data_IF_294941396808
#
_entry.id   IF_294941396808
#
_cell.length_a   1.000
_cell.length_b   1.000
_cell.length_c   1.000
_cell.angle_alpha   90.00
_cell.angle_beta   90.00
_cell.angle_gamma   90.00
#
_symmetry.space_group_name_H-M   'P 1'
#
loop_
_entity.id
_entity.type
_entity.pdbx_description
1 polymer ?
#
# COMPACT_ATOMS: atom_id res chain seq x y z
N UNK A 1 -12.38 7.69 39.16
CA UNK A 1 -12.63 8.55 37.51
C UNK A 1 -11.59 9.08 37.77
N UNK A 2 -10.32 8.67 36.87
CA UNK A 2 -9.71 9.27 36.26
C UNK A 2 -9.54 10.29 35.63
N UNK A 3 -8.85 11.68 36.00
CA UNK A 3 -9.36 13.05 35.08
C UNK A 3 -8.81 13.20 33.78
N UNK A 4 -9.82 13.02 32.38
CA UNK A 4 -9.61 12.90 31.19
C UNK A 4 -9.18 14.48 31.24
N UNK A 5 -7.94 14.58 31.23
CA UNK A 5 -7.49 15.98 30.80
C UNK A 5 -7.33 15.84 28.94
N UNK A 6 -8.54 17.00 29.01
CA UNK A 6 -8.84 17.23 27.48
C UNK A 6 -7.45 17.63 27.01
N UNK A 7 -7.29 16.86 25.64
CA UNK A 7 -6.14 16.43 24.42
C UNK A 7 -5.78 18.11 24.31
N UNK A 8 -6.57 18.89 24.15
CA UNK A 8 -6.33 20.41 23.84
C UNK A 8 -5.52 21.22 24.59
N UNK A 9 -5.49 20.69 26.52
CA UNK A 9 -4.55 21.43 27.74
C UNK A 9 -2.54 21.08 26.84
N UNK A 10 -2.69 19.96 26.78
CA UNK A 10 -1.20 19.64 26.64
C UNK A 10 -0.39 19.86 24.95
N UNK A 11 -1.69 20.04 24.11
CA UNK A 11 -1.04 20.80 23.00
C UNK A 11 -0.95 21.93 23.20
N UNK A 12 -1.27 23.09 23.39
CA UNK A 12 -1.38 24.42 24.18
C UNK A 12 0.47 24.38 24.85
N UNK A 13 0.62 23.98 25.75
CA UNK A 13 1.74 24.09 26.44
C UNK A 13 3.26 23.12 25.41
N UNK A 14 3.03 22.72 24.55
CA UNK A 14 4.21 21.71 23.74
C UNK A 14 4.10 23.27 22.66
N UNK A 15 3.46 24.22 22.33
CA UNK A 15 3.84 25.89 21.36
C UNK A 15 4.86 26.14 21.74
N UNK A 16 4.72 26.86 22.97
CA UNK A 16 5.42 27.96 23.73
C UNK A 16 7.18 27.49 23.74
N UNK A 17 7.84 26.89 23.69
CA UNK A 17 8.85 26.25 24.17
C UNK A 17 9.97 26.42 22.28
N UNK A 18 9.62 26.38 21.54
CA UNK A 18 10.67 26.74 20.48
C UNK A 18 10.49 28.30 19.73
N UNK A 19 12.23 28.72 20.26
CA UNK A 19 12.49 29.40 20.00
C UNK A 19 12.39 30.40 18.24
N UNK A 20 12.69 31.30 18.09
CA UNK A 20 12.74 31.93 16.81
C UNK A 20 13.98 31.33 15.67
N UNK A 21 13.34 30.37 15.19
CA UNK A 21 14.09 29.65 14.30
C UNK A 21 13.25 30.01 12.89
N UNK A 22 13.67 30.53 12.15
CA UNK A 22 13.22 31.41 10.90
C UNK A 22 11.96 30.48 10.17
N UNK A 23 10.82 30.46 10.25
CA UNK A 23 9.80 29.30 9.63
C UNK A 23 10.08 28.43 8.67
N UNK A 24 10.75 27.32 8.81
CA UNK A 24 10.80 26.57 7.79
C UNK A 24 9.92 26.44 7.22
N UNK A 25 9.58 27.31 5.94
CA UNK A 25 8.65 26.73 5.42
C UNK A 25 8.53 24.88 4.42
N UNK A 26 7.56 24.30 4.85
CA UNK A 26 7.51 23.09 4.65
C UNK A 26 6.44 22.45 3.01
N UNK A 27 6.87 21.76 2.82
CA UNK A 27 6.18 20.95 1.74
C UNK A 27 4.72 19.70 2.64
N UNK A 28 3.94 20.01 2.28
CA UNK A 28 2.69 18.88 3.06
C UNK A 28 2.49 18.13 2.40
N UNK A 29 3.09 17.70 0.86
CA UNK A 29 2.98 16.46 0.27
C UNK A 29 3.56 15.62 1.04
N UNK A 30 2.43 14.58 0.76
CA UNK A 30 2.70 13.19 1.44
C UNK A 30 3.38 12.06 1.07
N UNK A 31 4.38 11.66 1.64
CA UNK A 31 4.97 10.78 2.10
C UNK A 31 4.75 9.59 1.05
N UNK A 32 5.70 8.85 0.80
CA UNK A 32 5.53 7.98 -0.25
C UNK A 32 4.99 6.42 0.70
N UNK A 33 5.02 6.10 1.43
CA UNK A 33 3.94 5.64 2.26
C UNK A 33 2.30 5.78 2.41
N UNK A 34 2.18 7.13 2.08
CA UNK A 34 1.03 6.89 2.01
C UNK A 34 -0.19 7.70 0.37
N UNK A 35 -0.15 6.20 0.23
CA UNK A 35 -0.47 6.13 -1.68
C UNK A 35 -1.81 7.06 -1.26
N UNK A 36 -1.76 6.74 -3.09
CA UNK A 36 -3.46 7.89 -3.70
C UNK A 36 -4.99 6.79 -2.79
N UNK A 37 -4.46 5.82 -3.58
CA UNK A 37 -5.27 5.03 -2.87
C UNK A 37 -5.00 4.05 -1.77
N UNK A 38 -6.16 3.44 -1.01
CA UNK A 38 -5.37 2.63 0.48
C UNK A 38 -5.47 0.97 -0.57
N UNK A 39 -6.27 0.98 -1.08
CA UNK A 39 -5.84 -0.59 -1.62
C UNK A 39 -5.49 -0.82 -3.27
N UNK A 40 -4.43 -1.00 -4.06
CA UNK A 40 -4.21 -0.89 -5.06
C UNK A 40 -5.09 -1.79 -5.69
N UNK A 41 -5.83 -1.97 -6.89
CA UNK A 41 -6.65 -2.77 -8.00
C UNK A 41 -6.14 -3.91 -7.53
N UNK A 42 -4.65 -4.52 -7.67
CA UNK A 42 -3.76 -5.97 -7.61
C UNK A 42 -3.95 -6.61 -6.08
N UNK A 43 -4.05 -5.38 -5.17
CA UNK A 43 -4.37 -6.14 -3.42
C UNK A 43 -5.80 -6.23 -3.32
N UNK A 44 -6.88 -5.45 -4.23
CA UNK A 44 -8.27 -5.38 -3.67
C UNK A 44 -8.78 -6.61 -4.30
N UNK A 45 -8.85 -7.02 -5.80
CA UNK A 45 -9.32 -7.83 -6.75
C UNK A 45 -9.26 -9.17 -6.16
N UNK A 46 -10.25 -10.06 -6.15
CA UNK A 46 -10.24 -11.19 -5.86
C UNK A 46 -9.72 -12.34 -6.92
N UNK A 47 -8.62 -13.08 -6.98
CA UNK A 47 -8.09 -14.10 -8.28
C UNK A 47 -9.28 -14.09 -8.67
N UNK A 48 -9.56 -14.10 -10.75
CA UNK A 48 -10.12 -14.54 -11.18
C UNK A 48 -10.28 -15.94 -11.40
N UNK A 49 -11.08 -17.06 -11.34
CA UNK A 49 -11.15 -18.50 -11.59
C UNK A 49 -9.88 -18.56 -12.54
N UNK A 50 -9.48 -17.98 -12.92
CA UNK A 50 -8.32 -18.25 -14.54
C UNK A 50 -6.43 -17.86 -13.88
N UNK A 51 -6.50 -17.02 -12.23
CA UNK A 51 -5.88 -16.83 -11.77
C UNK A 51 -4.61 -18.25 -10.82
N UNK A 52 -3.37 -18.26 -11.95
CA UNK A 52 -2.55 -19.28 -11.55
C UNK A 52 -1.84 -18.31 -9.52
N UNK A 53 -2.37 -17.14 -9.47
CA UNK A 53 -1.78 -16.84 -8.34
C UNK A 53 -2.09 -17.64 -6.78
N UNK A 54 -2.84 -18.49 -7.03
CA UNK A 54 -3.90 -19.14 -5.94
C UNK A 54 -3.00 -19.57 -5.15
N UNK A 55 -1.33 -19.76 -5.22
CA UNK A 55 -0.41 -20.52 -4.44
C UNK A 55 0.98 -19.53 -3.94
N UNK A 56 0.97 -18.25 -4.60
CA UNK A 56 1.72 -17.02 -4.43
C UNK A 56 1.92 -16.38 -2.62
N UNK A 57 2.72 -17.06 -2.19
CA UNK A 57 3.14 -16.41 -0.80
C UNK A 57 2.92 -15.04 -1.19
N UNK A 58 2.94 -14.35 0.41
CA UNK A 58 2.71 -12.64 -0.01
C UNK A 58 4.24 -12.36 -0.30
N UNK A 59 4.66 -12.62 -1.84
CA UNK A 59 6.04 -12.48 -2.16
C UNK A 59 6.63 -11.05 -2.00
N UNK A 60 7.63 -10.56 -1.48
CA UNK A 60 8.46 -9.54 -1.31
C UNK A 60 8.93 -8.50 -2.53
N UNK A 61 9.06 -9.50 -3.47
CA UNK A 61 9.54 -8.75 -5.15
C UNK A 61 8.69 -8.02 -5.76
N UNK A 62 7.46 -8.16 -5.89
CA UNK A 62 6.56 -7.05 -6.36
C UNK A 62 6.89 -5.44 -5.90
N UNK A 63 6.53 -5.34 -4.52
CA UNK A 63 7.17 -3.98 -4.38
C UNK A 63 8.43 -3.25 -4.71
N UNK A 64 9.82 -4.27 -5.10
CA UNK A 64 10.86 -3.04 -5.36
C UNK A 64 10.64 -2.57 -6.80
N UNK A 65 10.00 -3.52 -7.79
CA UNK A 65 10.09 -2.83 -9.22
C UNK A 65 9.24 -1.51 -9.22
N UNK A 66 8.24 -1.08 -8.55
CA UNK A 66 7.25 -0.34 -8.06
C UNK A 66 8.42 1.32 -7.86
N UNK A 67 9.46 0.83 -7.04
CA UNK A 67 10.39 2.00 -6.30
C UNK A 67 10.89 2.60 -7.44
N UNK A 68 11.77 1.72 -8.40
CA UNK A 68 12.71 2.80 -8.90
C UNK A 68 12.02 3.90 -9.94
N UNK A 69 10.88 3.99 -10.23
CA UNK A 69 10.42 4.95 -11.19
C UNK A 69 9.50 6.43 -10.28
N UNK A 70 9.79 5.99 -9.06
CA UNK A 70 9.61 7.18 -8.19
C UNK A 70 10.51 7.80 -7.52
N UNK A 71 11.58 7.99 -8.02
CA UNK A 71 12.90 8.63 -7.41
C UNK A 71 13.01 9.94 -7.84
N UNK A 72 11.38 10.75 -8.06
CA UNK A 72 10.96 11.89 -8.82
C UNK A 72 11.10 13.08 -7.63
N UNK A 73 12.19 14.13 -7.57
CA UNK A 73 11.90 15.45 -6.84
C UNK A 73 11.18 15.03 -5.40
N UNK A 74 12.04 14.59 -4.39
CA UNK A 74 11.41 14.86 -3.11
C UNK A 74 12.37 15.76 -2.24
N UNK A 75 13.22 16.92 -3.07
CA UNK A 75 13.80 17.77 -2.48
C UNK A 75 14.21 18.88 -3.31
N UNK A 76 14.56 19.95 -3.16
CA UNK A 76 14.89 21.38 -3.23
C UNK A 76 15.88 21.16 -4.36
N UNK A 77 16.64 20.52 -4.53
CA UNK A 77 17.93 20.00 -5.08
C UNK A 77 17.45 20.08 -6.49
N UNK A 78 16.13 19.04 -7.03
CA UNK A 78 15.95 18.23 -7.72
C UNK A 78 14.87 19.66 -8.42
N UNK A 79 14.13 20.20 -7.71
CA UNK A 79 13.33 21.23 -8.12
C UNK A 79 13.94 22.14 -9.04
N UNK A 80 12.58 22.43 -10.50
CA UNK A 80 13.24 23.02 -11.40
C UNK A 80 13.36 25.08 -11.05
N UNK A 81 14.20 25.84 -11.83
CA UNK A 81 15.15 26.88 -11.36
C UNK A 81 14.02 27.81 -10.37
N UNK A 82 12.61 28.19 -11.58
CA UNK A 82 11.55 29.18 -11.25
C UNK A 82 11.47 28.87 -9.23
N UNK A 83 10.44 28.07 -9.24
CA UNK A 83 9.71 27.25 -7.84
C UNK A 83 11.07 27.57 -7.05
N UNK A 84 12.18 26.84 -7.34
CA UNK A 84 13.27 26.51 -6.22
C UNK A 84 13.46 28.27 -5.60
N UNK A 85 14.09 29.06 -7.06
CA UNK A 85 14.51 30.23 -6.52
C UNK A 85 13.37 31.21 -5.44
N UNK A 86 12.00 30.89 -6.24
CA UNK A 86 10.63 31.50 -5.18
C UNK A 86 10.82 31.21 -3.33
N UNK A 87 11.33 30.10 -3.25
CA UNK A 87 11.23 29.34 -2.13
C UNK A 87 12.72 29.59 -1.17
N UNK A 88 13.62 29.61 -2.19
CA UNK A 88 14.80 30.30 -1.61
C UNK A 88 14.67 31.78 -0.94
N UNK A 89 14.06 32.95 -1.48
CA UNK A 89 13.94 33.79 -1.45
C UNK A 89 12.58 33.97 -0.34
N UNK A 90 12.09 32.96 0.29
CA UNK A 90 11.18 33.00 1.21
C UNK A 90 11.63 32.65 2.56
N UNK A 91 13.28 31.44 2.28
CA UNK A 91 13.95 30.61 3.38
C UNK A 91 14.68 32.02 3.85
N UNK A 92 15.40 33.09 2.62
CA UNK A 92 16.06 34.14 2.96
C UNK A 92 15.05 35.28 3.79
N UNK A 93 14.13 35.23 4.36
CA UNK A 93 13.35 36.81 4.46
C UNK A 93 13.13 37.54 3.64
N UNK A 94 13.38 37.37 2.35
CA UNK A 94 12.90 38.22 1.27
C UNK A 94 11.29 38.02 0.79
N UNK A 95 10.46 38.07 1.64
CA UNK A 95 9.18 37.75 1.64
C UNK A 95 8.35 38.56 0.52
N UNK A 96 8.97 39.68 0.19
CA UNK A 96 8.25 40.24 -0.86
C UNK A 96 8.57 39.74 -1.72
N UNK A 97 9.28 39.75 -2.28
CA UNK A 97 10.23 39.20 -3.60
C UNK A 97 9.69 37.87 -3.79
N UNK A 98 9.59 36.94 -2.95
CA UNK A 98 9.29 35.41 -2.62
C UNK A 98 7.64 35.50 -3.23
N UNK A 99 6.82 36.41 -2.73
CA UNK A 99 5.43 36.49 -3.11
C UNK A 99 5.47 36.46 -4.45
N UNK A 100 5.94 37.95 -4.93
CA UNK A 100 5.80 38.16 -6.05
C UNK A 100 6.03 36.98 -7.14
N UNK A 101 7.37 36.07 -7.21
CA UNK A 101 7.73 35.59 -7.97
C UNK A 101 7.14 34.27 -7.63
N UNK A 102 6.71 33.57 -6.47
CA UNK A 102 5.59 32.33 -6.48
C UNK A 102 4.28 32.54 -7.07
N UNK A 103 3.67 33.86 -6.84
CA UNK A 103 2.05 34.31 -7.80
C UNK A 103 2.40 34.22 -9.23
N UNK A 104 3.79 34.75 -9.92
CA UNK A 104 3.73 34.33 -11.23
C UNK A 104 3.70 32.71 -11.42
N UNK A 105 4.77 32.08 -10.97
CA UNK A 105 4.55 30.81 -11.22
C UNK A 105 3.61 29.94 -11.09
N UNK A 106 2.82 30.56 -9.77
CA UNK A 106 1.13 29.93 -9.43
C UNK A 106 0.17 30.33 -10.64
N UNK A 107 0.30 31.03 -11.54
CA UNK A 107 -0.31 31.07 -12.84
C UNK A 107 -0.33 30.08 -13.98
N UNK A 108 0.93 29.64 -14.02
CA UNK A 108 1.37 28.56 -14.71
C UNK A 108 0.25 27.74 -14.78
N UNK A 109 0.43 26.64 -16.24
CA UNK A 109 -0.31 25.34 -16.09
C UNK A 109 -0.28 24.47 -15.08
N UNK A 110 -1.20 23.58 -14.32
CA UNK A 110 -0.73 22.27 -13.41
C UNK A 110 0.37 21.34 -14.12
N UNK A 111 0.24 21.29 -15.42
CA UNK A 111 1.26 20.21 -15.71
C UNK A 111 2.61 20.12 -16.01
N UNK A 112 3.02 21.44 -15.65
CA UNK A 112 3.83 22.18 -15.77
C UNK A 112 5.37 21.58 -14.36
N UNK A 113 4.64 21.66 -13.30
CA UNK A 113 5.08 20.77 -12.03
C UNK A 113 4.84 19.68 -11.47
N UNK A 114 5.52 19.05 -10.03
CA UNK A 114 4.62 17.56 -9.68
C UNK A 114 4.06 18.69 -8.52
N UNK A 115 2.83 17.61 -7.83
CA UNK A 115 2.71 17.77 -6.75
C UNK A 115 3.60 18.50 -5.56
N UNK A 116 4.76 17.79 -5.10
CA UNK A 116 5.66 18.51 -4.38
C UNK A 116 6.05 19.81 -4.89
N UNK A 117 6.54 20.06 -5.70
CA UNK A 117 6.57 21.30 -6.07
C UNK A 117 5.54 22.59 -6.13
N UNK A 118 4.20 22.10 -6.28
CA UNK A 118 3.31 23.18 -6.69
C UNK A 118 2.84 23.72 -4.89
N UNK A 119 2.98 22.71 -4.47
CA UNK A 119 2.43 22.48 -2.76
C UNK A 119 3.45 22.97 -1.90
N UNK A 120 4.57 23.05 -2.30
CA UNK A 120 6.19 23.81 -2.02
C UNK A 120 5.92 25.50 -1.71
N UNK A 121 5.41 25.59 -3.47
CA UNK A 121 5.99 26.56 -3.85
C UNK A 121 4.81 27.51 -3.49
N UNK A 122 3.67 26.80 -3.45
CA UNK A 122 2.35 27.46 -2.36
C UNK A 122 2.54 28.25 -1.29
N UNK A 123 2.82 26.95 -0.57
CA UNK A 123 2.76 27.83 1.13
C UNK A 123 3.96 28.52 1.01
N UNK A 124 5.84 28.22 0.56
CA UNK A 124 6.05 29.77 0.72
C UNK A 124 5.61 30.64 0.10
N UNK A 125 4.55 30.59 -0.79
CA UNK A 125 4.19 32.03 -1.40
C UNK A 125 2.99 32.47 -0.36
N UNK A 126 2.61 31.74 0.23
CA UNK A 126 1.17 32.27 1.28
C UNK A 126 1.65 32.49 2.68
N UNK A 127 2.99 31.68 2.87
CA UNK A 127 3.87 32.53 3.65
C UNK A 127 4.71 33.58 4.02
N UNK A 128 4.75 34.15 2.78
CA UNK A 128 5.50 35.34 2.37
C UNK A 128 4.40 36.05 2.65
N UNK A 129 3.30 36.09 1.92
CA UNK A 129 2.35 37.16 2.05
C UNK A 129 1.91 37.27 3.47
N UNK A 130 1.72 36.34 4.33
CA UNK A 130 0.91 36.43 5.68
C UNK A 130 2.24 37.73 6.45
N UNK A 131 3.38 37.32 6.44
CA UNK A 131 4.88 38.07 6.31
C UNK A 131 4.76 39.59 6.04
N UNK A 132 4.79 39.93 5.14
CA UNK A 132 3.80 41.13 4.01
C UNK A 132 2.72 41.47 4.37
N UNK A 133 1.87 41.17 5.66
CA UNK A 133 1.06 41.63 5.93
C UNK A 133 -0.48 41.72 4.86
N UNK A 134 -0.79 40.48 3.73
CA UNK A 134 -1.65 40.45 3.27
C UNK A 134 -1.97 38.52 2.96
N UNK A 135 -2.73 38.88 4.09
CA UNK A 135 -3.86 37.71 4.29
C UNK A 135 -4.83 37.26 2.86
N UNK A 136 -4.72 37.98 2.15
CA UNK A 136 -5.62 38.10 0.41
C UNK A 136 -4.71 37.51 -0.12
N UNK A 137 -3.43 38.08 -0.14
CA UNK A 137 -2.40 37.22 -0.88
C UNK A 137 -1.94 35.48 -0.48
N UNK A 138 -2.21 35.28 0.47
CA UNK A 138 -1.99 34.03 1.31
C UNK A 138 -3.11 33.27 0.85
N UNK A 139 -4.33 33.58 1.08
CA UNK A 139 -5.57 32.93 0.38
C UNK A 139 -5.67 32.57 -1.10
N UNK A 140 -5.07 33.35 -1.67
CA UNK A 140 -5.22 33.43 -3.52
C UNK A 140 -4.14 32.25 -3.69
N UNK A 141 -2.95 32.32 -2.59
CA UNK A 141 -1.70 31.38 -3.09
C UNK A 141 -2.39 29.84 -3.03
N UNK A 142 -2.93 29.63 -2.27
CA UNK A 142 -3.59 28.13 -1.30
C UNK A 142 -5.15 27.73 -2.81
N UNK A 143 -5.62 28.66 -3.34
CA UNK A 143 -6.44 28.97 -3.86
C UNK A 143 -6.03 28.30 -5.44
N UNK A 144 -5.18 28.80 -5.89
CA UNK A 144 -4.19 29.04 -6.87
C UNK A 144 -3.44 27.34 -7.11
N UNK A 145 -3.12 26.80 -6.00
CA UNK A 145 -2.33 25.33 -5.53
C UNK A 145 -3.88 23.98 -5.83
N UNK A 146 -5.03 24.63 -5.53
CA UNK A 146 -6.25 23.45 -5.16
C UNK A 146 -6.46 23.09 -7.48
N UNK A 147 -6.11 24.55 -7.77
CA UNK A 147 -6.22 24.33 -9.36
C UNK A 147 -5.02 23.16 -10.09
N UNK A 148 -3.81 22.65 -9.48
CA UNK A 148 -2.78 22.65 -9.72
C UNK A 148 -2.11 21.18 -9.16
N UNK A 149 -2.17 20.83 -7.82
CA UNK A 149 -2.02 19.56 -7.11
C UNK A 149 -3.36 18.46 -8.02
N UNK A 150 -2.12 17.45 -7.92
CA UNK A 150 -3.05 15.94 -8.26
C UNK A 150 -3.42 15.22 -6.94
N UNK A 151 -3.22 15.29 -5.96
CA UNK A 151 -3.53 14.57 -4.60
C UNK A 151 -4.57 15.07 -4.27
N UNK A 152 -5.33 14.74 -4.26
CA UNK A 152 -6.66 14.78 -3.43
C UNK A 152 -6.78 15.31 -1.94
N UNK A 153 -6.05 14.40 -1.34
CA UNK A 153 -5.88 15.15 0.22
C UNK A 153 -5.05 16.57 0.16
N UNK A 154 -3.56 16.68 -0.49
CA UNK A 154 -3.16 17.65 -0.56
C UNK A 154 -4.38 18.99 -0.87
N UNK A 155 -4.93 18.48 -2.05
CA UNK A 155 -6.07 19.38 -2.61
C UNK A 155 -6.86 20.00 -1.45
N UNK A 156 -7.37 19.18 -0.35
CA UNK A 156 -8.26 19.59 0.44
C UNK A 156 -7.78 20.26 1.67
N UNK A 157 -6.01 20.03 2.07
CA UNK A 157 -5.26 21.27 2.80
C UNK A 157 -5.47 22.22 2.26
N UNK A 158 -4.91 22.75 0.96
CA UNK A 158 -4.97 23.95 0.29
C UNK A 158 -6.27 24.72 0.89
N UNK A 159 -7.57 24.09 0.27
CA UNK A 159 -8.77 23.90 0.72
C UNK A 159 -9.46 24.69 1.88
N UNK A 160 -8.60 23.72 2.97
CA UNK A 160 -9.01 24.55 4.47
C UNK A 160 -8.18 25.68 4.59
N UNK A 161 -6.99 25.79 4.41
CA UNK A 161 -6.14 26.31 4.57
C UNK A 161 -6.51 27.76 4.33
N UNK A 162 -6.88 27.91 2.97
CA UNK A 162 -7.48 29.05 1.88
C UNK A 162 -8.93 29.81 2.73
N UNK A 163 -9.54 29.06 3.31
CA UNK A 163 -10.91 29.05 3.64
C UNK A 163 -10.72 29.43 5.91
N UNK A 164 -9.53 28.84 6.04
CA UNK A 164 -9.13 29.56 7.24
C UNK A 164 -8.56 30.76 7.57
N UNK A 165 -7.69 31.65 6.65
CA UNK A 165 -7.18 31.91 5.71
C UNK A 165 -8.39 33.71 5.71
N UNK A 166 -9.20 33.49 4.92
CA UNK A 166 -10.67 34.30 4.26
C UNK A 166 -11.28 34.27 6.05
N UNK A 167 -11.74 33.14 6.52
CA UNK A 167 -12.74 33.58 7.74
C UNK A 167 -11.74 33.90 8.82
N UNK A 168 -10.38 34.36 9.47
CA UNK A 168 -9.89 34.50 10.41
C UNK A 168 -10.17 35.52 11.11
N UNK A 169 -10.47 36.14 11.97
CA UNK A 169 -10.74 37.16 12.44
C UNK A 169 -8.89 38.19 13.20
N UNK A 170 -8.29 36.93 13.15
CA UNK A 170 -7.01 37.65 13.13
C UNK A 170 -6.46 38.65 12.43
N UNK A 171 -5.28 39.45 12.91
CA UNK A 171 -5.10 40.57 12.23
C UNK A 171 -3.57 40.11 11.64
N UNK A 172 -3.05 40.41 10.68
CA UNK A 172 -2.06 39.77 9.52
C UNK A 172 -0.62 39.82 10.70
N UNK A 173 -1.12 40.63 10.89
CA UNK A 173 0.78 40.93 12.47
C UNK A 173 0.50 39.61 13.17
N UNK A 174 -0.81 39.28 13.53
CA UNK A 174 -1.08 37.93 14.32
C UNK A 174 -0.73 36.91 14.20
N UNK A 175 -1.20 36.77 12.47
CA UNK A 175 -0.84 35.61 12.06
C UNK A 175 0.83 35.45 11.35
N UNK A 176 1.89 36.31 11.41
CA UNK A 176 3.00 36.46 11.51
C UNK A 176 3.82 35.36 12.28
N UNK A 177 2.84 35.16 13.80
CA UNK A 177 3.72 34.13 14.25
C UNK A 177 2.88 33.04 13.72
N UNK A 178 4.10 31.72 13.22
CA UNK A 178 3.66 30.30 12.70
C UNK A 178 3.32 29.64 13.79
N UNK A 179 3.20 29.31 15.17
CA UNK A 179 2.25 29.09 15.77
C UNK A 179 0.72 28.98 15.66
N UNK A 180 0.76 30.38 15.70
CA UNK A 180 -0.88 31.03 15.70
C UNK A 180 -1.19 30.61 14.35
N UNK A 181 -0.40 30.61 13.44
CA UNK A 181 -1.46 30.74 12.43
C UNK A 181 -1.27 28.78 11.55
N UNK A 182 -0.23 27.60 12.15
CA UNK A 182 -1.37 26.49 12.56
C UNK A 182 -1.36 26.20 13.65
N UNK A 183 -2.07 26.89 14.51
CA UNK A 183 -3.61 26.88 15.42
C UNK A 183 -4.23 26.76 14.58
N UNK A 184 -4.80 27.78 13.71
CA UNK A 184 -5.72 28.65 12.91
C UNK A 184 -5.99 27.04 12.10
N UNK A 185 -5.27 26.44 11.23
CA UNK A 185 -5.07 25.83 10.70
C UNK A 185 -5.58 24.47 11.06
N UNK A 186 -5.29 23.87 12.43
CA UNK A 186 -5.39 22.71 13.13
C UNK A 186 -7.23 22.63 13.60
N UNK A 187 -7.50 24.15 13.97
CA UNK A 187 -9.20 24.64 13.95
C UNK A 187 -10.17 24.49 12.86
N UNK A 188 -9.25 24.42 11.73
CA UNK A 188 -10.13 24.23 10.26
C UNK A 188 -10.26 22.47 10.23
N UNK A 189 -9.65 21.66 11.15
CA UNK A 189 -9.23 20.38 10.59
C UNK A 189 -10.59 19.75 11.81
N UNK A 190 -11.00 20.26 12.80
CA UNK A 190 -11.71 19.73 13.91
C UNK A 190 -12.64 18.57 13.46
N UNK A 191 -13.56 19.14 12.25
CA UNK A 191 -14.47 18.01 11.61
C UNK A 191 -13.85 17.05 11.04
N UNK A 192 -12.95 17.05 10.69
CA UNK A 192 -11.80 16.02 9.59
C UNK A 192 -11.43 14.98 10.72
N UNK A 193 -10.71 14.95 11.67
CA UNK A 193 -10.30 14.76 13.15
C UNK A 193 -11.51 14.08 13.25
N UNK A 194 -12.95 14.49 14.02
CA UNK A 194 -14.03 13.79 14.12
C UNK A 194 -14.60 12.44 13.38
N UNK A 195 -14.19 13.00 12.13
CA UNK A 195 -14.43 12.23 11.08
C UNK A 195 -13.47 10.99 10.68
N UNK A 196 -12.29 11.39 10.72
CA UNK A 196 -11.74 10.00 11.05
C UNK A 196 -11.90 9.27 12.06
N UNK A 197 -12.49 9.67 13.62
CA UNK A 197 -12.31 8.96 15.00
C UNK A 197 -14.01 8.36 14.29
N UNK A 198 -14.81 8.76 13.56
CA UNK A 198 -16.01 7.94 13.66
C UNK A 198 -16.09 6.58 12.69
N UNK A 199 -15.13 6.99 11.59
CA UNK A 199 -14.71 6.10 10.63
C UNK A 199 -13.75 4.58 11.17
N UNK A 200 -13.16 5.36 11.92
CA UNK A 200 -11.95 4.39 12.69
C UNK A 200 -12.84 3.60 13.47
N UNK A 201 -13.93 4.16 14.06
CA UNK A 201 -14.51 3.08 15.30
C UNK A 201 -15.67 2.73 14.68
N UNK A 202 -15.69 3.19 13.71
CA UNK A 202 -17.23 2.13 13.05
C UNK A 202 -16.22 1.09 12.00
N UNK A 203 -15.24 1.13 11.68
CA UNK A 203 -14.20 0.08 11.09
C UNK A 203 -13.98 -1.31 11.95
N UNK A 204 -14.16 -0.60 13.22
CA UNK A 204 -13.57 -1.56 14.64
C UNK A 204 -15.07 -2.20 14.98
N UNK A 205 -16.48 -1.24 14.74
CA UNK A 205 -17.38 -2.54 15.44
C UNK A 205 -18.30 -2.52 14.42
N UNK A 206 -17.86 -3.25 13.50
CA UNK A 206 -19.03 -3.66 12.44
C UNK A 206 -18.47 -4.96 11.53
N UNK A 207 -19.04 -6.05 11.99
CA UNK A 207 -19.06 -7.46 11.73
C UNK A 207 -18.53 -7.86 10.26
N UNK A 208 -19.44 -7.05 9.34
CA UNK A 208 -19.31 -7.34 7.53
C UNK A 208 -17.64 -6.68 7.56
N UNK A 209 -16.84 -7.64 6.62
CA UNK A 209 -15.39 -7.37 5.81
C UNK A 209 -15.65 -6.37 5.17
N UNK A 210 -16.88 -6.15 4.34
CA UNK A 210 -16.95 -5.23 3.49
C UNK A 210 -17.34 -3.82 3.75
N UNK A 211 -17.96 -3.70 4.92
CA UNK A 211 -18.57 -2.80 5.55
C UNK A 211 -17.22 -2.07 6.56
N UNK A 212 -16.21 -2.86 7.43
CA UNK A 212 -15.26 -2.91 7.55
C UNK A 212 -14.26 -1.95 6.70
N UNK A 213 -13.86 -2.67 5.61
CA UNK A 213 -13.01 -1.98 4.31
C UNK A 213 -13.39 -0.66 4.04
N UNK A 214 -15.22 -0.47 3.57
CA UNK A 214 -15.55 0.81 3.45
C UNK A 214 -15.06 1.92 4.59
N UNK A 215 -15.17 1.57 5.19
CA UNK A 215 -14.99 2.51 6.48
C UNK A 215 -13.64 2.82 6.54
N UNK A 216 -12.83 1.71 6.78
CA UNK A 216 -11.37 1.72 6.41
C UNK A 216 -10.76 2.80 5.61
N UNK A 217 -11.12 2.69 4.38
CA UNK A 217 -11.31 3.75 3.32
C UNK A 217 -11.47 4.94 3.31
N UNK A 218 -12.50 5.28 4.44
CA UNK A 218 -13.16 6.40 4.98
C UNK A 218 -12.39 7.23 5.34
N UNK A 219 -11.84 6.24 6.62
CA UNK A 219 -10.99 6.54 7.69
C UNK A 219 -9.60 7.08 6.79
N UNK A 220 -9.14 6.50 6.30
CA UNK A 220 -7.71 6.74 5.58
C UNK A 220 -7.62 7.77 4.51
N UNK A 221 -8.37 8.17 4.09
CA UNK A 221 -8.99 9.47 3.35
C UNK A 221 -8.94 10.67 3.95
N UNK A 222 -9.37 10.73 5.32
CA UNK A 222 -9.54 11.51 6.42
C UNK A 222 -7.62 11.96 7.08
N UNK A 223 -7.34 10.48 7.29
CA UNK A 223 -6.04 10.41 7.48
C UNK A 223 -4.71 10.70 6.87
N UNK A 224 -5.02 10.58 5.33
CA UNK A 224 -4.13 11.47 4.01
C UNK A 224 -4.44 13.17 4.18
N UNK A 225 -5.23 13.35 4.82
CA UNK A 225 -5.95 15.51 4.79
C UNK A 225 -5.24 15.84 6.09
N UNK A 226 -5.23 15.05 7.29
CA UNK A 226 -4.50 15.07 8.18
C UNK A 226 -3.22 15.26 8.38
N UNK A 227 -2.62 14.20 7.90
CA UNK A 227 -0.92 14.30 7.89
C UNK A 227 -0.82 15.03 6.87
N UNK A 228 -1.47 15.68 5.22
CA UNK A 228 -0.74 17.10 4.94
C UNK A 228 -0.95 17.82 5.63
N UNK A 229 -2.32 18.38 6.35
CA UNK A 229 -2.38 19.55 7.29
C UNK A 229 -1.51 19.81 8.24
N UNK A 230 -1.35 18.67 8.88
CA UNK A 230 -0.46 18.46 10.03
C UNK A 230 0.09 16.77 10.61
N UNK A 231 1.25 17.21 10.17
CA UNK A 231 2.03 15.86 10.29
C UNK A 231 2.24 15.55 11.67
N UNK A 232 2.37 16.28 12.76
CA UNK A 232 2.06 15.88 14.27
C UNK A 232 1.24 15.27 14.40
N UNK A 233 -0.47 15.59 14.31
CA UNK A 233 -1.64 15.18 14.38
C UNK A 233 -1.84 13.83 13.66
N UNK A 234 -1.46 13.79 12.35
CA UNK A 234 -1.73 12.53 11.63
C UNK A 234 -0.55 11.37 11.88
N UNK A 235 0.77 11.88 12.08
CA UNK A 235 1.40 10.84 12.51
C UNK A 235 1.53 10.12 14.17
N UNK A 236 0.95 10.69 14.78
CA UNK A 236 0.72 10.55 16.16
C UNK A 236 -0.50 9.12 16.61
N UNK A 237 -1.35 10.01 17.53
CA UNK A 237 -3.06 9.13 17.57
C UNK A 237 -3.30 8.77 16.24
N UNK A 238 -3.63 9.39 15.33
CA UNK A 238 -4.42 9.13 13.92
C UNK A 238 -4.17 7.94 12.86
N UNK A 239 -2.56 7.65 12.43
CA UNK A 239 -1.99 6.71 12.60
C UNK A 239 -2.34 5.15 13.76
N UNK A 240 -1.97 5.91 14.69
CA UNK A 240 -2.44 4.72 15.75
C UNK A 240 -3.42 4.01 15.86
N UNK A 241 -4.46 5.15 15.52
CA UNK A 241 -6.12 4.37 15.79
C UNK A 241 -6.32 3.27 14.59
N UNK A 242 -6.05 4.33 13.27
CA UNK A 242 -5.92 3.73 11.81
C UNK A 242 -5.62 2.29 11.92
N UNK A 243 -4.23 2.11 12.86
CA UNK A 243 -4.11 0.90 12.64
C UNK A 243 -4.41 -0.05 13.68
N UNK A 244 -4.87 -0.22 14.59
CA UNK A 244 -5.88 -0.53 15.02
C UNK A 244 -6.91 -1.14 14.39
N UNK A 245 -7.66 -0.24 13.61
CA UNK A 245 -8.62 -0.30 13.21
C UNK A 245 -8.29 -1.50 12.03
N UNK A 246 -7.38 -1.32 10.81
CA UNK A 246 -6.63 -2.42 10.14
C UNK A 246 -6.33 -3.48 11.11
N UNK A 247 -5.83 -3.47 11.78
CA UNK A 247 -5.43 -5.07 12.56
C UNK A 247 -6.58 -5.88 13.01
N UNK A 248 -7.45 -5.09 13.50
CA UNK A 248 -9.07 -5.96 13.12
C UNK A 248 -9.65 -6.77 12.39
N UNK A 249 -8.87 -6.07 10.94
CA UNK A 249 -9.59 -6.94 9.63
C UNK A 249 -8.70 -8.83 9.99
N UNK A 250 -7.57 -8.71 10.30
CA UNK A 250 -6.77 -10.34 10.54
C UNK A 250 -7.19 -10.94 12.11
N UNK A 251 -7.65 -10.00 12.97
CA UNK A 251 -7.71 -10.35 14.26
C UNK A 251 -8.77 -10.94 14.83
N UNK A 252 -9.86 -10.12 13.72
CA UNK A 252 -11.46 -10.27 14.18
C UNK A 252 -11.86 -11.13 12.70
N UNK A 253 -11.86 -10.37 12.10
CA UNK A 253 -12.86 -10.85 10.88
C UNK A 253 -12.43 -11.78 9.85
N UNK A 254 -10.83 -12.23 9.74
CA UNK A 254 -10.45 -12.82 8.95
C UNK A 254 -10.90 -14.60 9.77
N UNK A 255 -10.41 -14.61 11.01
CA UNK A 255 -11.16 -15.57 11.89
C UNK A 255 -12.27 -16.02 11.83
N UNK A 256 -13.22 -14.84 11.94
CA UNK A 256 -14.77 -15.56 11.96
C UNK A 256 -15.19 -16.21 10.47
N UNK A 257 -14.76 -15.25 9.45
CA UNK A 257 -14.97 -15.68 8.11
C UNK A 257 -14.31 -17.24 8.15
N UNK A 258 -12.98 -17.51 8.46
CA UNK A 258 -12.44 -18.86 8.67
C UNK A 258 -13.55 -19.93 8.94
N UNK A 259 -13.69 -19.67 10.51
CA UNK A 259 -14.65 -20.36 10.79
C UNK A 259 -15.75 -20.80 10.39
N UNK A 260 -16.61 -20.19 9.79
CA UNK A 260 -17.80 -20.20 8.73
C UNK A 260 -16.89 -21.10 7.71
N UNK A 261 -15.72 -21.22 7.04
CA UNK A 261 -15.18 -22.14 6.21
C UNK A 261 -15.02 -23.19 7.01
N UNK A 262 -15.12 -23.12 7.45
CA UNK A 262 -14.50 -24.06 8.53
C UNK A 262 -16.15 -25.39 8.57
N UNK A 263 -16.98 -24.69 8.83
CA UNK A 263 -18.57 -25.19 9.26
C UNK A 263 -18.84 -25.89 7.60
N UNK A 264 -18.92 -25.31 6.38
CA UNK A 264 -19.18 -25.67 5.23
C UNK A 264 -17.99 -26.84 4.82
N UNK A 265 -16.90 -26.64 5.45
CA UNK A 265 -15.86 -27.59 4.56
C UNK A 265 -16.87 -29.26 5.74
N UNK A 266 -17.08 -28.68 7.00
CA UNK A 266 -17.31 -30.32 8.21
C UNK A 266 -18.62 -30.60 7.25
N UNK A 267 -19.75 -29.60 6.88
CA UNK A 267 -20.77 -30.55 6.05
C UNK A 267 -20.49 -30.97 4.72
N UNK A 268 -19.57 -30.25 3.88
CA UNK A 268 -19.11 -31.14 2.79
C UNK A 268 -18.45 -32.45 3.04
N UNK A 269 -17.75 -32.42 4.30
CA UNK A 269 -17.08 -34.20 4.74
C UNK A 269 -18.00 -34.85 4.93
N UNK A 270 -19.07 -34.68 5.50
CA UNK A 270 -20.34 -35.08 6.50
C UNK A 270 -20.83 -35.68 4.71
N UNK A 271 -21.27 -35.60 3.98
CA UNK A 271 -21.87 -35.73 2.73
C UNK A 271 -21.03 -36.70 1.71
N UNK A 272 -19.79 -36.07 1.87
CA UNK A 272 -18.48 -36.74 0.73
C UNK A 272 -18.28 -38.31 1.10
N UNK A 273 -18.97 -39.06 2.14
CA UNK A 273 -18.69 -40.62 1.72
C UNK A 273 -19.61 -41.32 1.47
N UNK A 274 -20.99 -40.49 1.22
CA UNK A 274 -22.34 -40.99 0.76
C UNK A 274 -22.20 -41.09 -0.99
N UNK A 275 -22.33 -42.15 -1.96
CA UNK A 275 -22.93 -42.12 -3.43
C UNK A 275 -23.77 -41.07 -3.14
N UNK A 276 -23.41 -39.50 -3.56
CA UNK A 276 -24.58 -38.90 -3.56
C UNK A 276 -25.57 -38.79 -5.06
N UNK A 277 -26.71 -39.10 -4.48
CA UNK A 277 -27.68 -39.23 -5.55
C UNK A 277 -27.62 -37.96 -6.52
N UNK A 278 -28.17 -37.88 -8.17
CA UNK A 278 -28.17 -36.95 -8.60
C UNK A 278 -28.67 -35.21 -8.03
N UNK A 279 -29.34 -35.68 -7.45
CA UNK A 279 -30.15 -34.39 -7.06
C UNK A 279 -29.23 -33.34 -5.58
N UNK A 280 -28.20 -34.42 -5.34
CA UNK A 280 -27.59 -33.47 -4.25
C UNK A 280 -26.50 -32.92 -5.17
N UNK A 281 -25.95 -33.22 -6.27
CA UNK A 281 -24.93 -32.73 -6.80
C UNK A 281 -25.12 -30.81 -6.54
N UNK A 282 -25.83 -30.12 -6.96
CA UNK A 282 -25.90 -29.27 -7.13
C UNK A 282 -25.65 -28.59 -5.72
N UNK A 283 -26.07 -28.88 -4.67
CA UNK A 283 -25.81 -28.78 -2.87
C UNK A 283 -24.76 -28.87 -3.05
N UNK A 284 -23.85 -29.73 -3.46
CA UNK A 284 -22.33 -30.38 -2.69
C UNK A 284 -22.12 -29.26 -3.51
N UNK A 285 -21.88 -29.08 -5.07
CA UNK A 285 -21.45 -27.73 -6.07
C UNK A 285 -21.57 -26.18 -4.75
N UNK A 286 -22.63 -25.58 -4.54
CA UNK A 286 -22.62 -24.75 -3.30
C UNK A 286 -22.21 -25.00 -2.34
N UNK A 287 -21.94 -26.03 -1.96
CA UNK A 287 -21.52 -25.79 -0.45
C UNK A 287 -19.27 -25.33 -0.96
N UNK A 288 -19.39 -26.18 -1.77
CA UNK A 288 -17.82 -26.09 -2.75
C UNK A 288 -17.68 -24.55 -3.09
N UNK A 289 -18.72 -24.39 -3.70
CA UNK A 289 -18.43 -22.82 -4.05
C UNK A 289 -18.04 -21.88 -2.87
N UNK A 290 -19.00 -21.92 -2.05
CA UNK A 290 -19.35 -21.31 -0.75
C UNK A 290 -17.64 -21.35 0.32
N UNK A 291 -17.60 -22.50 0.44
CA UNK A 291 -16.03 -22.77 0.83
C UNK A 291 -15.22 -22.14 0.17
N UNK A 292 -14.92 -22.13 -1.09
CA UNK A 292 -13.79 -21.68 -2.08
C UNK A 292 -14.01 -20.25 -1.96
N UNK A 293 -15.46 -19.40 -2.05
CA UNK A 293 -15.48 -18.10 -1.61
C UNK A 293 -15.13 -17.66 -0.34
N UNK A 294 -15.29 -18.14 0.54
CA UNK A 294 -14.99 -18.28 2.41
C UNK A 294 -13.18 -18.17 1.95
N UNK A 295 -12.97 -19.13 2.16
CA UNK A 295 -11.39 -19.22 1.92
C UNK A 295 -10.53 -18.11 1.22
N UNK A 296 -11.77 -17.58 -0.35
CA UNK A 296 -10.46 -16.64 -1.13
C UNK A 296 -11.09 -15.18 0.09
N UNK A 297 -11.87 -14.80 0.52
CA UNK A 297 -12.10 -13.52 1.41
C UNK A 297 -11.14 -13.28 2.49
N UNK A 298 -10.79 -14.54 2.89
CA UNK A 298 -10.14 -14.52 3.72
C UNK A 298 -8.92 -14.61 3.59
N UNK A 299 -8.02 -15.08 2.47
CA UNK A 299 -6.84 -14.92 1.57
C UNK A 299 -6.78 -13.14 1.13
N UNK A 300 -8.07 -12.58 0.64
CA UNK A 300 -8.15 -11.44 0.29
C UNK A 300 -7.84 -10.65 1.39
N UNK A 301 -8.17 -10.61 2.75
CA UNK A 301 -7.87 -9.64 3.48
C UNK A 301 -6.68 -9.54 4.53
N UNK A 302 -5.78 -11.34 4.68
CA UNK A 302 -4.80 -10.63 4.80
C UNK A 302 -3.50 -10.49 3.73
N UNK A 303 -3.88 -10.03 2.68
CA UNK A 303 -3.48 -9.45 1.38
C UNK A 303 -3.50 -8.18 1.73
N UNK A 304 -4.26 -7.28 1.97
CA UNK A 304 -4.65 -6.11 2.04
C UNK A 304 -4.42 -5.55 3.29
N UNK A 305 -4.47 -6.76 4.59
CA UNK A 305 -3.32 -6.50 6.01
C UNK A 305 -1.91 -6.06 5.77
N UNK A 306 -1.51 -7.28 4.99
CA UNK A 306 0.23 -7.69 4.76
C UNK A 306 0.62 -6.21 4.00
N UNK A 307 -0.51 -5.82 2.92
CA UNK A 307 0.14 -4.40 2.58
C UNK A 307 0.19 -3.43 3.05
N UNK A 308 -1.06 -3.08 3.95
CA UNK A 308 -1.01 -1.80 5.15
C UNK A 308 -0.20 -1.96 6.22
N UNK A 309 0.50 -3.11 6.45
CA UNK A 309 1.50 -3.52 7.21
C UNK A 309 2.68 -3.17 7.15
N UNK A 310 3.37 -3.20 5.38
CA UNK A 310 4.01 -2.59 4.66
C UNK A 310 4.03 -1.39 4.72
N UNK A 311 3.31 -0.73 4.38
CA UNK A 311 2.78 1.51 4.69
C UNK A 311 2.74 1.75 5.97
N UNK A 312 3.23 0.65 7.54
CA UNK A 312 3.12 1.04 8.53
C UNK A 312 1.80 0.82 9.09
N UNK A 313 0.77 0.81 8.67
CA UNK A 313 -0.45 1.31 8.83
C UNK A 313 -1.24 0.35 9.24
N UNK A 314 -0.72 -0.94 9.63
CA UNK A 314 -1.06 -2.26 10.40
C UNK A 314 -0.35 -2.58 11.03
N UNK A 315 -0.46 -3.56 11.84
CA UNK A 315 1.30 -4.50 12.53
C UNK A 315 1.44 -5.55 11.87
N UNK A 316 2.79 -5.94 11.62
CA UNK A 316 2.83 -7.11 10.91
C UNK A 316 2.99 -8.51 11.98
N UNK A 317 2.53 -9.62 11.09
CA UNK A 317 2.83 -11.10 11.75
C UNK A 317 1.39 -11.49 11.87
N UNK A 318 0.48 -11.60 12.15
CA UNK A 318 -0.99 -12.53 12.31
C UNK A 318 -1.67 -12.89 10.82
N UNK A 319 -1.46 -11.70 9.92
CA UNK A 319 -2.21 -11.97 8.26
C UNK A 319 -1.47 -13.58 7.70
N UNK A 320 0.14 -13.83 7.64
CA UNK A 320 0.61 -14.87 7.05
C UNK A 320 -0.22 -16.43 7.68
N UNK A 321 -0.41 -16.39 9.01
CA UNK A 321 -0.64 -17.23 9.68
C UNK A 321 -1.96 -17.84 9.27
N UNK A 322 -2.91 -17.04 9.17
CA UNK A 322 -4.03 -17.01 8.87
C UNK A 322 -4.56 -17.09 7.65
N UNK A 323 -4.04 -16.74 6.46
CA UNK A 323 -3.36 -17.13 5.08
C UNK A 323 -3.57 -18.83 4.97
N UNK A 324 -2.18 -18.93 5.56
CA UNK A 324 -1.87 -20.19 5.18
C UNK A 324 -3.10 -21.38 5.69
N UNK A 325 -3.65 -20.86 7.04
CA UNK A 325 -4.52 -21.88 7.57
C UNK A 325 -5.80 -21.79 6.62
N UNK A 326 -5.96 -20.49 6.17
CA UNK A 326 -7.15 -20.85 5.37
C UNK A 326 -6.57 -21.01 3.62
N UNK A 327 -5.55 -21.49 3.09
CA UNK A 327 -5.40 -22.29 2.27
C UNK A 327 -4.96 -23.42 2.53
N UNK A 328 -4.59 -23.88 4.11
CA UNK A 328 -4.96 -25.59 4.21
C UNK A 328 -6.40 -25.92 4.34
N UNK A 329 -7.03 -25.13 4.18
CA UNK A 329 -8.67 -25.52 4.16
C UNK A 329 -9.09 -26.31 3.23
N UNK A 330 -8.63 -26.00 2.26
CA UNK A 330 -8.77 -26.82 0.71
C UNK A 330 -8.38 -27.62 0.68
N UNK A 331 -7.20 -28.10 1.55
CA UNK A 331 -6.46 -29.18 0.84
C UNK A 331 -6.15 -30.35 1.88
N UNK A 332 -6.04 -29.87 3.45
CA UNK A 332 -6.17 -30.35 4.28
C UNK A 332 -6.85 -31.97 4.09
N UNK A 333 -6.25 -33.16 4.34
CA UNK A 333 -7.01 -34.64 4.87
C UNK A 333 -8.28 -34.24 6.10
N UNK A 334 -9.14 -34.53 5.45
CA UNK A 334 -10.24 -34.51 7.01
C UNK A 334 -9.55 -35.35 8.22
N UNK A 335 -8.29 -35.98 7.76
CA UNK A 335 -7.90 -36.96 8.91
C UNK A 335 -6.15 -37.14 8.73
N UNK A 336 -5.68 -36.06 9.37
CA UNK A 336 -3.85 -35.41 9.44
C UNK A 336 -3.34 -36.82 9.63
N UNK A 337 -3.88 -38.06 9.83
CA UNK A 337 -3.26 -39.45 9.65
C UNK A 337 -3.40 -39.85 7.78
N UNK A 338 -4.13 -39.38 7.34
CA UNK A 338 -4.50 -40.35 6.06
C UNK A 338 -4.69 -39.52 5.01
N UNK A 339 -4.34 -40.38 3.48
CA UNK A 339 -4.52 -39.83 2.50
C UNK A 339 -5.44 -40.78 1.24
N UNK A 340 -6.19 -39.85 0.46
CA UNK A 340 -6.50 -40.56 -0.68
C UNK A 340 -5.86 -41.38 -1.50
N UNK A 341 -5.58 -42.71 -0.96
CA UNK A 341 -5.51 -43.89 -2.21
C UNK A 341 -6.59 -43.89 -3.18
N UNK A 342 -6.33 -44.16 -4.43
CA UNK A 342 -6.69 -44.66 -5.62
C UNK A 342 -6.71 -46.09 -5.60
N UNK A 343 -7.93 -46.58 -5.85
CA UNK A 343 -7.69 -48.35 -5.26
C UNK A 343 -7.89 -48.45 -6.80
N UNK A 344 -7.81 -48.01 -7.82
CA UNK A 344 -8.04 -48.26 -9.16
C UNK A 344 -9.66 -47.81 -10.15
N UNK A 345 -9.66 -48.12 -11.33
CA UNK A 345 -10.92 -47.87 -11.82
C UNK A 345 -11.40 -49.15 -12.00
N UNK A 346 -12.09 -49.64 -11.46
CA UNK A 346 -13.46 -50.23 -11.53
C UNK A 346 -13.84 -50.64 -12.78
N UNK A 347 -13.19 -51.54 -13.49
CA UNK A 347 -13.83 -52.01 -14.78
C UNK A 347 -15.58 -52.40 -14.64
N UNK A 348 -15.79 -51.64 -14.94
CA UNK A 348 -17.29 -52.43 -14.93
C UNK A 348 -17.37 -52.80 -16.25
N UNK A 349 -17.77 -54.63 -16.61
CA UNK A 349 -18.15 -54.96 -17.60
C UNK A 349 -20.03 -54.82 -17.45
N UNK A 350 -19.86 -54.08 -18.79
CA UNK A 350 -21.36 -53.45 -19.54
C UNK A 350 -21.58 -52.07 -19.03
N UNK A 351 -21.17 -51.67 -19.01
CA UNK A 351 -21.18 -50.04 -20.07
C UNK A 351 -21.67 -49.05 -19.52
N UNK A 352 -21.90 -49.06 -17.92
CA UNK A 352 -22.20 -47.87 -16.94
C UNK A 352 -21.21 -47.07 -16.29
N UNK A 353 -20.70 -45.87 -16.76
CA UNK A 353 -20.30 -45.15 -15.93
C UNK A 353 -18.71 -45.40 -14.80
N UNK A 354 -17.52 -44.86 -15.26
CA UNK A 354 -16.20 -44.84 -14.52
C UNK A 354 -15.90 -44.19 -13.14
N UNK A 355 -16.54 -44.68 -11.81
CA UNK A 355 -16.57 -44.43 -10.53
C UNK A 355 -15.19 -44.31 -10.07
N UNK A 356 -13.75 -43.14 -9.98
CA UNK A 356 -12.96 -43.07 -9.20
C UNK A 356 -13.01 -43.25 -8.00
N UNK A 357 -13.02 -44.80 -7.39
CA UNK A 357 -13.13 -45.62 -6.18
C UNK A 357 -11.59 -45.12 -5.26
N UNK A 358 -11.64 -44.31 -4.60
CA UNK A 358 -10.70 -43.73 -3.71
C UNK A 358 -11.28 -43.73 -2.47
N UNK A 359 -10.09 -44.44 -1.07
CA UNK A 359 -10.34 -44.97 0.14
C UNK A 359 -9.08 -44.00 0.68
N UNK A 360 -9.80 -43.73 2.31
CA UNK A 360 -8.45 -42.96 3.21
C UNK A 360 -7.86 -44.07 3.44
N UNK A 361 -6.44 -44.06 3.56
CA UNK A 361 -5.48 -44.57 3.98
C UNK A 361 -4.71 -44.02 4.71
N UNK A 362 -3.97 -44.22 6.24
CA UNK A 362 -2.98 -43.74 6.85
C UNK A 362 -1.86 -43.63 5.56
N UNK A 363 -1.11 -42.04 6.00
CA UNK A 363 -0.48 -41.42 4.79
C UNK A 363 0.80 -42.37 4.58
N UNK A 364 0.94 -43.45 5.79
CA UNK A 364 2.27 -44.61 6.12
C UNK A 364 2.00 -45.37 4.98
N UNK A 365 0.80 -45.42 4.72
CA UNK A 365 0.53 -46.86 3.63
C UNK A 365 0.33 -46.29 2.12
N UNK A 366 0.65 -45.14 2.20
CA UNK A 366 0.49 -44.70 0.77
C UNK A 366 1.95 -44.60 0.17
N UNK A 367 2.80 -44.52 0.64
CA UNK A 367 4.27 -44.48 0.12
C UNK A 367 3.93 -45.93 -0.58
N UNK A 368 4.08 -45.47 -1.59
CA UNK A 368 4.70 -47.26 -2.51
C UNK A 368 5.89 -47.53 -2.35
N UNK A 369 6.08 -48.82 -1.49
CA UNK A 369 7.26 -49.71 -1.16
C UNK A 369 7.94 -49.53 -2.52
N UNK A 370 8.89 -48.92 -2.41
CA UNK A 370 9.35 -48.93 -3.71
C UNK A 370 9.35 -50.15 -4.96
N UNK A 371 9.01 -50.34 -5.58
CA UNK A 371 8.72 -51.79 -6.89
C UNK A 371 10.31 -51.67 -6.46
N UNK A 372 10.44 -53.70 -5.91
CA UNK A 372 11.55 -53.94 -5.96
C UNK A 372 12.62 -53.61 -5.63
N UNK A 373 12.50 -53.96 -3.99
CA UNK A 373 13.61 -54.40 -2.65
C UNK A 373 13.27 -55.65 -1.84
N UNK A 374 14.14 -56.93 -2.56
CA UNK A 374 14.48 -57.72 -1.79
C UNK A 374 15.59 -57.10 -1.09
N UNK A 375 15.36 -57.51 0.41
CA UNK A 375 16.77 -57.35 1.27
C UNK A 375 17.82 -57.58 1.46
N UNK A 376 18.79 -56.66 0.84
CA UNK A 376 20.04 -56.91 0.78
C UNK A 376 20.66 -55.59 0.77
N UNK A 377 21.08 -54.82 2.11
CA UNK A 377 21.55 -53.68 2.12
C UNK A 377 23.12 -53.45 1.55
N UNK A 378 23.04 -52.03 0.59
CA UNK A 378 24.05 -51.35 0.18
C UNK A 378 23.84 -49.88 -0.23
N UNK A 379 22.80 -49.61 -1.14
CA UNK A 379 22.83 -48.93 -2.13
C UNK A 379 22.01 -47.73 -2.41
N UNK A 380 21.07 -47.74 -0.80
CA UNK A 380 20.32 -45.94 -0.61
C UNK A 380 21.37 -44.99 -0.24
N UNK A 381 22.19 -44.94 -0.49
CA UNK A 381 23.35 -43.58 -0.43
C UNK A 381 23.52 -43.47 -1.61
N UNK A 382 23.56 -44.13 -2.73
CA UNK A 382 24.08 -43.74 -4.41
C UNK A 382 23.01 -43.49 -5.09
N UNK A 383 21.17 -43.32 -4.39
CA UNK A 383 20.42 -42.48 -5.00
C UNK A 383 20.20 -41.26 -4.88
N UNK A 384 20.70 -40.70 -2.93
CA UNK A 384 20.86 -39.30 -2.90
C UNK A 384 22.16 -39.08 -3.32
N UNK A 385 23.20 -39.32 -3.36
CA UNK A 385 24.32 -38.83 -4.00
C UNK A 385 24.08 -38.15 -5.29
N UNK A 386 23.08 -39.20 -6.51
CA UNK A 386 22.38 -38.83 -7.75
C UNK A 386 22.24 -37.67 -7.40
N UNK A 387 20.56 -37.48 -6.66
CA UNK A 387 19.97 -36.51 -6.41
C UNK A 387 20.59 -34.82 -6.58
N UNK A 388 21.47 -35.04 -4.91
CA UNK A 388 22.06 -33.73 -4.58
C UNK A 388 23.30 -33.40 -5.84
N UNK A 389 24.26 -34.10 -6.72
CA UNK A 389 24.51 -34.05 -7.91
C UNK A 389 23.98 -33.36 -8.96
N UNK A 390 22.65 -33.48 -8.98
CA UNK A 390 21.69 -32.89 -10.10
C UNK A 390 21.15 -31.29 -9.41
N UNK A 391 21.22 -31.35 -8.39
CA UNK A 391 20.59 -30.14 -7.84
C UNK A 391 21.65 -29.39 -7.84
N UNK A 392 22.98 -29.90 -7.64
CA UNK A 392 24.31 -28.64 -7.53
C UNK A 392 24.61 -28.56 -9.35
N UNK A 393 23.80 -29.27 -9.78
CA UNK A 393 24.24 -28.51 -11.30
C UNK A 393 23.19 -27.75 -11.77
N UNK A 394 22.27 -27.70 -11.22
CA UNK A 394 20.70 -26.37 -11.51
C UNK A 394 21.61 -25.78 -10.83
N UNK A 395 21.79 -26.20 -9.70
CA UNK A 395 22.45 -24.36 -9.22
C UNK A 395 23.35 -23.45 -9.62
N UNK A 396 24.48 -24.90 -10.16
CA UNK A 396 25.34 -24.24 -11.21
C UNK A 396 25.20 -23.32 -12.18
N UNK A 397 23.86 -24.13 -13.10
CA UNK A 397 22.81 -23.66 -14.56
C UNK A 397 22.55 -22.03 -14.04
N UNK A 398 21.82 -22.22 -13.05
CA UNK A 398 21.54 -20.58 -12.12
C UNK A 398 22.20 -20.09 -12.20
N UNK A 399 23.41 -19.76 -11.77
CA UNK A 399 24.69 -18.78 -11.34
C UNK A 399 25.05 -18.50 -12.67
N UNK A 400 24.84 -19.26 -13.45
CA UNK A 400 25.86 -18.46 -15.05
C UNK A 400 24.42 -18.32 -15.70
N UNK A 401 23.00 -18.27 -15.86
CA UNK A 401 22.12 -17.26 -15.95
C UNK A 401 22.43 -15.90 -15.51
N UNK A 402 22.15 -15.64 -14.26
CA UNK A 402 22.44 -15.01 -13.08
C UNK A 402 23.93 -13.69 -13.89
N UNK A 403 24.90 -14.57 -14.22
CA UNK A 403 25.99 -13.84 -15.00
C UNK A 403 25.47 -13.80 -16.55
N UNK A 404 24.84 -14.00 -16.75
CA UNK A 404 24.78 -13.65 -18.32
C UNK A 404 23.92 -12.74 -18.60
N UNK A 405 22.66 -12.80 -16.97
CA UNK A 405 22.05 -11.45 -17.37
C UNK A 405 22.47 -9.99 -16.70
N UNK A 406 22.97 -10.11 -15.43
CA UNK A 406 24.13 -9.23 -15.42
C UNK A 406 25.04 -8.17 -16.67
N UNK A 407 25.76 -9.50 -17.69
CA UNK A 407 26.19 -8.94 -18.41
C UNK A 407 25.33 -8.09 -20.03
N UNK A 408 24.08 -8.70 -19.65
CA UNK A 408 23.22 -7.95 -20.46
C UNK A 408 23.10 -6.67 -20.54
N UNK A 409 22.66 -6.41 -18.90
CA UNK A 409 22.16 -5.55 -18.72
C UNK A 409 23.56 -3.79 -18.37
N UNK A 410 24.97 -4.62 -18.16
CA UNK A 410 25.56 -3.66 -18.36
C UNK A 410 26.60 -3.10 -20.01
N UNK A 411 25.76 -4.17 -20.75
CA UNK A 411 25.85 -3.71 -22.34
C UNK A 411 24.30 -2.81 -22.55
N UNK A 412 23.30 -3.05 -22.31
CA UNK A 412 22.45 -2.00 -22.42
C UNK A 412 22.69 -0.93 -21.79
N UNK A 413 23.11 -0.75 -20.52
CA UNK A 413 23.59 0.63 -19.96
C UNK A 413 24.59 1.47 -21.04
N UNK A 414 25.28 0.55 -21.10
CA UNK A 414 26.41 1.24 -22.05
C UNK A 414 26.03 1.62 -23.07
N UNK A 415 25.24 0.98 -23.77
CA UNK A 415 24.19 1.46 -24.95
C UNK A 415 23.56 2.80 -24.55
N UNK A 416 22.92 3.14 -23.49
CA UNK A 416 22.25 4.10 -23.15
C UNK A 416 23.18 5.57 -22.83
N UNK A 417 24.34 5.00 -22.31
CA UNK A 417 25.17 6.05 -21.94
C UNK A 417 25.74 6.72 -23.43
N UNK A 418 26.14 5.76 -24.73
CA UNK A 418 26.24 6.43 -25.67
C UNK A 418 25.47 6.83 -26.38
N UNK A 419 24.15 6.59 -26.28
CA UNK A 419 22.86 7.87 -26.92
C UNK A 419 22.64 8.80 -26.45
N UNK A 420 23.00 8.92 -25.37
CA UNK A 420 23.03 10.36 -24.62
C UNK A 420 23.49 10.68 -24.81
N UNK A 421 25.23 10.58 -24.59
CA UNK A 421 26.32 11.84 -25.05
C UNK A 421 26.30 12.16 -26.98
N UNK A 422 25.50 11.11 -27.55
CA UNK A 422 25.33 11.47 -29.06
C UNK A 422 23.79 12.63 -29.04
N UNK A 423 22.96 12.58 -28.24
CA UNK A 423 21.88 13.42 -28.08
C UNK A 423 22.48 14.69 -27.44
N UNK A 424 23.39 14.52 -26.42
CA UNK A 424 23.66 15.84 -25.96
C UNK A 424 24.67 16.68 -26.77
N UNK A 425 25.31 15.88 -27.69
CA UNK A 425 26.61 16.60 -28.65
C UNK A 425 25.63 16.99 -30.02
N UNK A 426 24.37 16.31 -29.88
CA UNK A 426 23.40 17.19 -31.29
C UNK A 426 22.87 18.39 -30.85
N UNK A 427 22.09 18.50 -29.84
CA UNK A 427 21.98 19.78 -28.79
C UNK A 427 22.52 20.56 -29.02
N UNK A 428 24.20 20.81 -28.23
CA UNK A 428 25.02 21.44 -28.25
C UNK A 428 25.61 21.82 -29.95
N UNK A 429 25.12 21.40 -30.97
CA UNK A 429 25.81 21.76 -32.36
C UNK A 429 24.37 22.68 -32.49
N UNK A 430 22.95 22.21 -31.96
CA UNK A 430 21.81 22.96 -32.48
C UNK A 430 22.00 24.57 -31.70
N UNK A 431 22.17 24.53 -30.99
CA UNK A 431 22.28 25.54 -29.58
C UNK A 431 23.27 26.39 -30.26
N UNK A 432 24.69 26.48 -30.87
CA UNK A 432 25.69 26.97 -31.58
C UNK A 432 25.23 27.65 -32.93
N UNK A 433 24.51 26.79 -33.63
CA UNK A 433 24.01 27.36 -34.63
C UNK A 433 22.64 28.67 -34.52
N UNK A 434 22.20 28.39 -33.83
CA UNK A 434 21.14 29.23 -33.27
C UNK A 434 21.80 30.69 -32.69
N UNK A 435 22.86 30.54 -32.47
CA UNK A 435 23.36 31.86 -31.78
C UNK A 435 24.00 32.46 -32.58
N UNK A 436 24.37 33.06 -33.95
CA UNK A 436 24.79 33.94 -35.03
C UNK A 436 23.18 34.66 -35.12
N UNK A 437 21.88 34.05 -34.99
CA UNK A 437 20.28 35.01 -35.20
C UNK A 437 20.11 36.06 -34.41
N UNK A 438 21.38 36.38 -33.59
CA UNK A 438 20.82 37.79 -33.08
C UNK A 438 21.59 39.01 -33.12
#
# INVERSE_FOLDING_TARGET
MKPIVPIWTVLAALAALTGTVGAKVESRCLPPDMPKALFPMWVSRLPGADCQEYSAPLAHEMAKSQSGAAEKVTGLSNMADGPRAAIELAEAGKYAQAATAGQALLKLPGHWYGDFAWDYLANATAWSHIQSGSLKGAESAHRAAVARVFDTAVIQYHRITADVLCETRKSPEQMKDYATYQAQVREGLVDRVRKFEENAQLARKVRSAEARLRYLRAAYDELRVLVAADPEIGNSSARATFREAADGLVGEVAPAILNEARQVRDRLVAVYPQMLPEHKFDRWNTEVQTLWDRVQHVKRICRMHDYLARLRLATRGEAERIFREAHQLLFAPDDPGKVWQEIGHARILNGIAHKDIRRKVPYQETRIAPIGVTPGGATATAGWKKMDGEMQKMDGEMQKMDGEMKKMDGKMDNKFKKMDGKMENKFKRMDGKMSPMR
#
